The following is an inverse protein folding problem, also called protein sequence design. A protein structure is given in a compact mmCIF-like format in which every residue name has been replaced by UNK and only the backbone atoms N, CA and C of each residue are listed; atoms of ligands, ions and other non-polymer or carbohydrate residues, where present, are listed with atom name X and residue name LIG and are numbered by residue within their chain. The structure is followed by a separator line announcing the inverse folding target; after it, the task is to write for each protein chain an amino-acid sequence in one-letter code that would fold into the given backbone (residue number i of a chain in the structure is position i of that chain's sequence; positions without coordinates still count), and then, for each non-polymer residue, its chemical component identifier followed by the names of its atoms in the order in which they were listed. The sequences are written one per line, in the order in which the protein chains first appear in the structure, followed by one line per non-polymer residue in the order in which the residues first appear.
data_IF_718046684225
#
_entry.id   IF_718046684225
#
_cell.length_a   1.000
_cell.length_b   1.000
_cell.length_c   1.000
_cell.angle_alpha   90.00
_cell.angle_beta   90.00
_cell.angle_gamma   90.00
#
_symmetry.space_group_name_H-M   'P 1'
#
loop_
_entity.id
_entity.type
_entity.pdbx_description
1 polymer ?
#
# COMPACT_ATOMS: atom_id res chain seq x y z
N UNK A 1 2.47 -29.55 1.01
CA UNK A 1 1.16 -29.74 1.08
C UNK A 1 0.49 -28.12 1.53
N UNK A 2 0.10 -27.22 0.61
CA UNK A 2 -0.35 -26.01 0.75
C UNK A 2 -1.62 -26.35 1.54
N UNK A 3 -2.15 -25.98 2.29
CA UNK A 3 -3.53 -26.18 3.14
C UNK A 3 -4.26 -24.90 2.40
N UNK A 4 -5.34 -25.41 1.68
CA UNK A 4 -6.86 -24.54 1.30
C UNK A 4 -7.09 -23.81 2.33
N UNK A 5 -6.86 -22.52 1.84
CA UNK A 5 -7.65 -21.41 3.40
C UNK A 5 -8.91 -21.12 2.62
N UNK A 6 -9.69 -21.06 3.80
CA UNK A 6 -11.26 -20.39 3.29
C UNK A 6 -10.77 -18.99 3.50
N UNK A 7 -12.15 -18.00 2.37
CA UNK A 7 -11.66 -16.56 2.85
C UNK A 7 -12.10 -16.31 5.05
N UNK A 8 -12.90 -16.95 5.26
CA UNK A 8 -13.24 -17.06 6.85
C UNK A 8 -11.93 -17.38 7.40
N UNK A 9 -11.06 -18.33 7.12
CA UNK A 9 -9.82 -18.27 8.12
C UNK A 9 -8.91 -17.36 7.52
N UNK A 10 -8.32 -16.56 6.08
CA UNK A 10 -8.29 -15.35 6.01
C UNK A 10 -8.44 -13.56 6.86
N UNK A 11 -10.08 -13.75 6.32
CA UNK A 11 -10.88 -12.70 7.32
C UNK A 11 -10.34 -12.60 8.89
N UNK A 12 -10.72 -14.05 9.59
CA UNK A 12 -10.13 -14.15 11.54
C UNK A 12 -8.66 -14.13 11.57
N UNK A 13 -7.99 -14.20 10.69
CA UNK A 13 -6.22 -13.73 10.63
C UNK A 13 -6.25 -12.49 10.59
N UNK A 14 -6.83 -11.86 9.46
CA UNK A 14 -6.76 -10.04 9.34
C UNK A 14 -7.16 -9.54 10.77
N UNK A 15 -8.31 -9.89 11.31
CA UNK A 15 -9.50 -9.38 12.00
C UNK A 15 -8.46 -9.97 13.89
N UNK A 16 -7.97 -10.80 13.63
CA UNK A 16 -7.17 -10.58 14.92
C UNK A 16 -5.47 -10.33 14.56
N UNK A 17 -4.98 -10.15 13.70
CA UNK A 17 -4.19 -9.12 13.53
C UNK A 17 -4.43 -7.52 14.38
N UNK A 18 -5.02 -7.14 13.64
CA UNK A 18 -5.48 -5.82 14.27
C UNK A 18 -6.36 -5.93 15.76
N UNK A 19 -6.70 -7.04 16.04
CA UNK A 19 -7.58 -6.80 17.40
C UNK A 19 -6.52 -7.09 18.12
N UNK A 20 -4.87 -7.81 18.05
CA UNK A 20 -4.04 -7.79 18.81
C UNK A 20 -3.31 -6.52 18.95
N UNK A 21 -2.95 -5.15 18.39
CA UNK A 21 -2.74 -3.64 17.94
C UNK A 21 -3.76 -3.40 18.77
N UNK A 22 -5.22 -3.14 18.26
CA UNK A 22 -6.28 -2.29 19.14
C UNK A 22 -7.15 -3.13 19.59
N UNK A 23 -7.27 -2.74 21.21
CA UNK A 23 -8.43 -3.21 22.32
C UNK A 23 -9.83 -3.21 21.55
N UNK A 24 -10.06 -4.77 22.36
CA UNK A 24 -11.45 -4.89 21.06
C UNK A 24 -12.83 -4.02 21.27
N UNK A 25 -12.99 -3.48 22.98
CA UNK A 25 -13.06 -2.30 23.33
C UNK A 25 -13.43 -0.49 22.26
N UNK A 26 -12.19 -0.79 21.70
CA UNK A 26 -11.75 0.39 20.92
C UNK A 26 -12.96 -0.19 19.26
N UNK A 27 -12.89 -1.20 18.69
CA UNK A 27 -13.99 -1.87 17.63
C UNK A 27 -14.81 -1.37 17.64
N UNK A 28 -15.90 -1.29 18.94
CA UNK A 28 -17.30 -1.37 19.13
C UNK A 28 -17.63 -0.22 19.13
N UNK A 29 -16.76 1.34 19.23
CA UNK A 29 -17.21 2.25 19.48
C UNK A 29 -16.48 3.49 18.67
N UNK A 30 -15.99 3.31 17.58
CA UNK A 30 -15.48 4.41 16.57
C UNK A 30 -16.38 5.08 16.16
N UNK A 31 -16.42 6.34 16.32
CA UNK A 31 -17.07 7.64 16.13
C UNK A 31 -16.40 8.48 14.41
N UNK A 32 -15.07 8.16 14.38
CA UNK A 32 -14.15 8.74 13.04
C UNK A 32 -14.38 7.72 12.00
N UNK A 33 -14.55 8.13 10.74
CA UNK A 33 -14.19 7.71 9.76
C UNK A 33 -12.75 7.08 9.41
N UNK A 34 -12.52 5.22 9.65
CA UNK A 34 -11.71 4.74 10.12
C UNK A 34 -11.81 3.99 8.54
N UNK A 35 -11.08 3.67 7.68
CA UNK A 35 -11.32 2.25 6.98
C UNK A 35 -11.13 1.10 7.38
N UNK A 36 -9.77 0.77 8.40
CA UNK A 36 -9.55 -0.34 9.12
C UNK A 36 -11.11 -1.08 9.87
N UNK A 37 -11.47 0.49 10.28
CA UNK A 37 -13.31 -0.86 11.03
C UNK A 37 -14.02 -1.19 10.11
N UNK A 38 -14.19 0.14 9.08
CA UNK A 38 -15.06 -0.14 8.03
C UNK A 38 -14.67 -1.66 7.40
N UNK A 39 -13.75 -1.81 6.96
CA UNK A 39 -12.87 -2.72 6.44
C UNK A 39 -13.84 -4.47 7.19
N UNK A 40 -12.73 -4.58 8.62
CA UNK A 40 -13.39 -5.33 9.62
C UNK A 40 -14.86 -5.58 9.80
N UNK A 41 -15.87 -4.55 9.87
CA UNK A 41 -16.98 -4.54 9.63
C UNK A 41 -17.56 -5.40 8.51
N UNK A 42 -16.93 -5.09 7.33
CA UNK A 42 -17.41 -5.42 5.94
C UNK A 42 -17.29 -6.88 6.03
N UNK A 43 -16.00 -7.46 6.98
CA UNK A 43 -15.59 -8.59 6.89
C UNK A 43 -16.34 -9.41 7.65
N UNK A 44 -16.54 -9.23 8.91
CA UNK A 44 -17.59 -10.05 9.82
C UNK A 44 -19.56 -10.12 9.27
N UNK A 45 -19.39 -9.09 8.31
CA UNK A 45 -21.11 -9.36 7.32
C UNK A 45 -20.73 -10.10 6.31
N UNK A 46 -19.66 -10.21 5.72
CA UNK A 46 -18.93 -11.18 4.84
C UNK A 46 -19.43 -12.28 4.50
N UNK A 47 -19.31 -12.96 5.85
CA UNK A 47 -19.29 -14.38 6.46
C UNK A 47 -20.80 -14.93 6.31
N UNK A 48 -21.68 -13.96 5.99
CA UNK A 48 -23.29 -14.38 5.53
C UNK A 48 -23.29 -14.16 4.06
N UNK A 49 -23.00 -13.86 3.23
CA UNK A 49 -22.74 -13.61 2.23
C UNK A 49 -22.62 -15.44 1.02
N UNK A 50 -23.48 -16.00 0.51
CA UNK A 50 -22.99 -17.33 0.04
C UNK A 50 -22.53 -16.80 -1.44
N UNK A 51 -21.39 -16.38 -1.63
CA UNK A 51 -20.77 -16.18 -2.86
C UNK A 51 -20.71 -14.85 -3.33
N UNK A 52 -19.46 -14.51 -3.85
CA UNK A 52 -19.04 -13.47 -4.65
C UNK A 52 -19.96 -13.48 -5.55
N UNK A 53 -20.55 -12.47 -5.93
CA UNK A 53 -21.55 -12.02 -6.68
C UNK A 53 -20.81 -10.33 -7.41
N UNK A 54 -19.90 -10.31 -8.48
CA UNK A 54 -19.90 -8.92 -8.59
C UNK A 54 -21.09 -8.06 -9.13
N UNK A 55 -21.31 -6.99 -8.21
CA UNK A 55 -22.53 -5.74 -8.98
C UNK A 55 -23.56 -6.15 -7.40
N UNK A 56 -23.16 -7.11 -6.13
CA UNK A 56 -24.03 -7.03 -4.25
C UNK A 56 -23.11 -6.40 -4.21
N UNK A 57 -21.79 -6.57 -4.44
CA UNK A 57 -20.76 -5.32 -3.23
C UNK A 57 -20.23 -5.00 -3.80
N UNK A 58 -20.39 -2.90 -3.40
CA UNK A 58 -19.42 -2.19 -4.21
C UNK A 58 -17.64 -1.88 -4.38
N UNK A 59 -17.41 -1.79 -5.55
CA UNK A 59 -16.22 -2.01 -5.82
C UNK A 59 -15.24 -1.59 -4.84
N UNK A 60 -15.75 -0.41 -4.21
CA UNK A 60 -15.27 0.67 -2.87
C UNK A 60 -14.81 -0.56 -1.90
N UNK A 61 -15.91 -1.44 -0.92
CA UNK A 61 -15.60 -2.58 -0.20
C UNK A 61 -14.63 -3.34 -0.14
N UNK A 62 -15.08 -3.57 -1.76
CA UNK A 62 -13.60 -4.74 -2.28
C UNK A 62 -12.25 -4.50 -1.83
N UNK A 63 -12.10 -2.88 -3.12
CA UNK A 63 -10.76 -1.99 -2.53
C UNK A 63 -10.27 -2.05 -1.48
N UNK A 64 -11.06 -1.45 -0.59
CA UNK A 64 -10.83 -1.15 1.33
C UNK A 64 -10.30 -2.32 1.54
N UNK A 65 -10.81 -3.87 1.65
CA UNK A 65 -10.15 -5.44 2.02
C UNK A 65 -9.06 -5.37 1.79
N UNK A 66 -9.15 -5.26 0.09
CA UNK A 66 -7.77 -5.44 -0.76
C UNK A 66 -6.17 -4.78 0.20
N UNK A 67 -7.03 -3.13 0.28
CA UNK A 67 -6.22 -2.29 0.88
C UNK A 67 -5.51 -2.83 1.99
N UNK A 68 -6.49 -2.95 3.00
CA UNK A 68 -6.18 -3.64 4.23
C UNK A 68 -5.42 -4.70 4.46
N UNK A 69 -5.68 -5.52 3.80
CA UNK A 69 -4.47 -7.05 3.65
C UNK A 69 -3.22 -6.66 3.05
N UNK A 70 -3.16 -5.47 2.42
CA UNK A 70 -1.80 -5.40 2.15
C UNK A 70 -1.03 -4.87 2.83
N UNK A 71 -2.28 -3.80 4.00
CA UNK A 71 -1.03 -3.33 4.80
C UNK A 71 -0.96 -4.12 5.91
N UNK A 72 -1.53 -5.26 6.43
CA UNK A 72 -1.29 -6.27 7.64
C UNK A 72 -0.23 -6.82 6.49
N UNK A 73 0.12 -7.52 5.52
CA UNK A 73 1.17 -7.72 4.93
C UNK A 73 2.28 -6.94 5.52
N UNK A 74 2.84 -5.91 4.70
CA UNK A 74 3.32 -4.44 5.42
C UNK A 74 3.63 -4.76 6.86
N UNK A 75 2.68 -4.84 7.60
CA UNK A 75 3.47 -4.85 8.77
C UNK A 75 3.63 -5.93 9.53
N UNK A 76 3.48 -7.06 9.14
CA UNK A 76 4.10 -8.44 9.43
C UNK A 76 5.32 -8.27 8.55
N UNK A 77 6.12 -7.63 7.91
CA UNK A 77 7.10 -7.84 7.04
C UNK A 77 7.62 -6.85 8.03
N UNK A 78 7.17 -5.41 8.21
CA UNK A 78 7.80 -4.35 8.66
C UNK A 78 8.26 -4.90 10.40
N UNK A 79 7.46 -5.91 10.78
CA UNK A 79 7.77 -6.63 12.59
C UNK A 79 8.77 -7.57 12.07
N UNK A 80 9.00 -7.88 11.29
CA UNK A 80 9.41 -9.32 11.02
C UNK A 80 9.30 -10.47 11.28
N UNK A 81 7.92 -10.34 11.01
CA UNK A 81 6.76 -11.62 11.45
C UNK A 81 6.65 -12.47 10.42
N UNK A 82 5.58 -13.40 10.35
CA UNK A 82 5.72 -14.85 9.45
C UNK A 82 4.36 -14.32 8.30
N UNK A 83 4.29 -13.63 7.06
CA UNK A 83 3.43 -13.33 6.16
C UNK A 83 2.50 -14.66 5.75
N UNK A 84 3.41 -15.84 6.08
CA UNK A 84 2.09 -16.87 5.57
C UNK A 84 1.09 -16.97 6.61
N UNK A 85 1.22 -16.91 8.19
CA UNK A 85 0.35 -17.03 9.05
C UNK A 85 -0.53 -15.51 9.07
N UNK A 86 0.15 -14.58 8.68
CA UNK A 86 -0.03 -13.13 9.08
C UNK A 86 0.10 -13.17 10.46
N UNK A 87 1.47 -13.70 11.31
CA UNK A 87 1.29 -13.14 12.56
C UNK A 87 2.66 -12.01 12.76
N UNK A 88 2.21 -11.04 13.37
CA UNK A 88 3.32 -10.01 13.31
C UNK A 88 4.20 -10.73 14.55
N UNK A 89 5.55 -9.79 14.15
CA UNK A 89 6.94 -10.29 15.47
C UNK A 89 7.22 -9.28 16.17
N UNK A 90 8.36 -8.71 16.13
CA UNK A 90 8.24 -7.67 16.89
C UNK A 90 7.89 -6.35 16.36
N UNK A 91 6.78 -6.03 17.46
CA UNK A 91 5.96 -4.47 17.08
C UNK A 91 7.10 -3.42 17.12
N UNK A 92 8.19 -3.37 18.03
CA UNK A 92 9.21 -2.15 18.77
C UNK A 92 9.97 -1.71 17.06
N UNK A 93 9.95 -2.74 15.94
CA UNK A 93 10.28 -2.52 15.29
C UNK A 93 9.75 -1.56 13.90
N UNK A 94 8.04 -1.34 14.34
CA UNK A 94 7.54 -0.71 13.75
C UNK A 94 7.37 0.55 13.61
N UNK A 95 7.10 0.81 15.37
CA UNK A 95 7.03 1.93 16.13
C UNK A 95 6.62 1.61 17.51
N UNK A 96 6.85 2.63 18.44
CA UNK A 96 5.98 2.53 19.74
C UNK A 96 4.64 2.19 19.95
N UNK A 97 4.64 1.03 20.97
CA UNK A 97 3.17 0.12 20.70
C UNK A 97 2.26 1.89 21.06
N UNK A 98 2.13 2.71 21.84
CA UNK A 98 1.59 3.67 22.02
C UNK A 98 1.19 4.40 20.73
N UNK A 99 2.00 4.64 20.18
CA UNK A 99 1.90 5.37 18.45
C UNK A 99 1.25 4.60 17.50
N UNK A 100 1.74 3.58 17.47
CA UNK A 100 0.58 2.04 16.65
C UNK A 100 -0.74 2.19 16.95
N UNK A 101 -0.94 2.35 18.56
CA UNK A 101 -2.38 2.81 19.08
C UNK A 101 -2.89 3.73 18.73
N UNK A 102 -2.26 4.89 19.42
CA UNK A 102 -3.02 6.45 18.74
C UNK A 102 -3.05 6.29 17.13
N UNK A 103 -2.21 6.34 16.64
CA UNK A 103 -2.47 6.19 15.05
C UNK A 103 -3.50 5.45 14.55
N UNK A 104 -3.86 4.25 14.83
CA UNK A 104 -5.01 3.29 14.51
C UNK A 104 -6.18 3.72 14.94
N UNK A 105 -5.95 4.58 15.91
CA UNK A 105 -7.75 4.94 16.43
C UNK A 105 -7.85 6.45 15.66
N UNK A 106 -6.74 6.82 15.33
CA UNK A 106 -7.04 8.12 14.62
C UNK A 106 -8.01 8.35 13.13
N UNK A 107 -8.41 9.08 12.53
CA UNK A 107 -9.26 9.25 11.14
C UNK A 107 -8.35 8.67 10.22
N UNK A 108 -8.99 8.01 8.98
CA UNK A 108 -8.19 8.02 7.77
C UNK A 108 -6.75 8.62 7.59
N UNK A 109 -6.76 9.39 8.50
CA UNK A 109 -5.44 10.35 7.67
C UNK A 109 -4.07 9.85 8.26
N UNK A 110 -4.53 10.00 9.54
CA UNK A 110 -3.49 9.38 10.77
C UNK A 110 -3.05 7.99 10.55
N UNK A 111 -3.90 6.85 9.99
CA UNK A 111 -3.68 5.53 9.96
C UNK A 111 -2.84 5.77 8.45
N UNK A 112 -3.62 6.00 7.42
CA UNK A 112 -2.64 6.38 5.91
C UNK A 112 -1.04 6.44 6.30
N UNK A 113 -0.70 7.57 6.85
CA UNK A 113 0.57 7.75 7.04
C UNK A 113 0.93 7.05 7.75
N UNK A 114 0.77 6.18 8.62
CA UNK A 114 1.41 4.67 9.08
C UNK A 114 1.64 4.01 8.53
N UNK A 115 0.71 3.38 7.45
CA UNK A 115 1.06 2.26 7.01
C UNK A 115 1.51 2.24 5.30
N UNK A 116 1.28 3.85 5.20
CA UNK A 116 2.25 3.67 4.01
C UNK A 116 4.13 3.63 4.43
N UNK A 117 4.25 4.17 5.58
CA UNK A 117 6.10 4.03 5.56
C UNK A 117 5.52 2.80 6.16
N UNK A 118 4.75 1.96 7.01
CA UNK A 118 5.36 0.62 7.40
C UNK A 118 5.14 -0.30 6.38
N UNK A 119 4.52 -0.06 5.21
CA UNK A 119 4.08 -0.99 4.05
C UNK A 119 5.81 -0.88 3.19
N UNK A 120 6.45 0.23 3.40
CA UNK A 120 7.40 0.54 2.84
C UNK A 120 8.86 -0.07 3.55
N UNK A 121 8.65 0.10 4.95
CA UNK A 121 9.58 -0.69 6.08
C UNK A 121 9.54 -2.20 5.47
N UNK A 122 8.23 -2.79 5.15
CA UNK A 122 7.95 -4.28 4.94
C UNK A 122 8.75 -4.37 3.73
N UNK A 123 8.33 -3.64 2.83
CA UNK A 123 9.21 -4.22 1.37
C UNK A 123 10.46 -4.01 1.20
N UNK A 124 11.26 -3.26 2.20
CA UNK A 124 12.59 -3.25 1.80
C UNK A 124 13.71 -4.02 2.67
N UNK A 125 12.83 -4.63 4.07
CA UNK A 125 13.31 -5.82 4.24
C UNK A 125 13.19 -7.24 4.20
N UNK A 126 11.91 -7.24 3.22
CA UNK A 126 11.97 -8.61 2.41
C UNK A 126 12.77 -8.82 0.79
N UNK A 127 12.89 -7.13 0.57
CA UNK A 127 13.92 -7.32 -0.72
C UNK A 127 15.05 -7.64 -0.02
N UNK A 128 15.56 -8.16 -1.54
CA UNK A 128 17.34 -8.76 -1.95
C UNK A 128 17.89 -6.80 -1.88
N UNK A 129 17.71 -6.03 -1.23
CA UNK A 129 17.90 -4.54 -1.66
C UNK A 129 19.70 -4.56 -1.05
N UNK A 130 20.42 -4.15 -2.03
CA UNK A 130 22.12 -3.42 -1.38
C UNK A 130 21.68 -2.43 -0.27
N UNK A 131 20.33 -1.64 0.25
CA UNK A 131 20.07 -0.74 1.16
C UNK A 131 19.50 -1.32 2.09
N UNK A 132 19.64 -0.90 3.35
CA UNK A 132 18.60 -1.53 4.09
C UNK A 132 18.79 -0.40 5.31
N UNK A 133 17.20 0.24 6.38
CA UNK A 133 17.15 0.92 7.16
C UNK A 133 17.97 1.22 8.31
N UNK A 134 19.11 1.96 8.23
CA UNK A 134 19.93 2.03 8.85
C UNK A 134 19.07 2.90 10.74
N UNK A 135 18.33 3.48 10.53
CA UNK A 135 17.28 4.16 11.40
C UNK A 135 16.32 4.47 11.18
N UNK A 136 15.05 3.85 12.28
CA UNK A 136 14.04 4.03 12.47
C UNK A 136 13.88 5.73 13.02
N UNK A 137 13.22 6.74 12.18
CA UNK A 137 13.34 7.73 13.01
C UNK A 137 12.19 8.38 13.81
N UNK A 138 11.06 7.43 13.07
CA UNK A 138 10.09 7.62 14.10
C UNK A 138 10.29 6.98 15.54
N UNK A 139 10.99 6.07 15.48
CA UNK A 139 11.05 5.78 16.83
C UNK A 139 12.36 6.83 17.65
N UNK A 140 13.34 7.39 17.18
CA UNK A 140 14.40 8.18 17.52
C UNK A 140 14.06 9.39 18.04
N UNK A 141 13.09 10.53 17.23
CA UNK A 141 12.91 11.50 17.41
C UNK A 141 12.37 11.94 18.69
N UNK A 142 12.92 12.78 19.24
CA UNK A 142 11.98 13.57 20.51
C UNK A 142 10.45 13.65 20.08
N UNK A 143 9.57 13.29 21.37
CA UNK A 143 8.08 14.09 21.01
C UNK A 143 7.95 15.26 19.98
N UNK A 144 6.98 15.05 19.21
CA UNK A 144 6.43 16.78 18.55
C UNK A 144 7.62 16.62 17.27
N UNK A 145 8.33 16.12 16.96
CA UNK A 145 9.73 16.95 15.99
C UNK A 145 9.19 16.82 15.03
N UNK A 146 9.15 17.22 13.84
CA UNK A 146 8.89 17.15 12.31
C UNK A 146 10.58 16.57 12.10
N UNK A 147 10.18 14.98 11.47
CA UNK A 147 11.35 14.45 11.70
C UNK A 147 11.04 12.94 10.39
N UNK A 148 11.89 12.96 9.14
CA UNK A 148 11.77 11.80 8.22
C UNK A 148 10.97 10.69 8.75
N UNK A 149 10.45 9.71 7.87
CA UNK A 149 10.58 8.24 8.78
C UNK A 149 11.57 7.30 8.92
N UNK A 150 12.68 7.23 7.80
CA UNK A 150 13.28 6.66 7.70
C UNK A 150 14.64 7.18 7.61
N UNK A 151 16.14 6.70 7.78
CA UNK A 151 17.00 6.66 7.09
C UNK A 151 17.82 5.65 6.60
N UNK A 152 18.01 5.45 5.22
CA UNK A 152 18.85 4.30 4.00
C UNK A 152 19.77 4.15 4.52
N UNK A 153 20.62 3.76 5.02
CA UNK A 153 22.27 3.63 4.63
C UNK A 153 22.47 2.22 3.29
N UNK A 154 24.07 2.70 2.53
CA UNK A 154 23.77 1.64 1.52
C UNK A 154 25.58 2.11 1.42
N UNK A 155 26.91 1.46 1.73
CA UNK A 155 27.74 1.47 1.67
C UNK A 155 28.72 2.98 1.03
N UNK A 156 28.50 3.98 2.49
CA UNK A 156 28.59 5.38 2.31
C UNK A 156 27.92 6.63 2.02
N UNK A 157 26.90 6.13 1.40
CA UNK A 157 25.91 7.14 1.25
C UNK A 157 24.93 6.60 2.01
N UNK A 158 23.90 7.63 1.95
CA UNK A 158 23.10 7.66 3.56
C UNK A 158 21.61 8.71 2.76
N UNK A 159 19.87 8.07 2.66
CA UNK A 159 19.21 8.45 2.28
C UNK A 159 18.29 8.93 2.96
N UNK A 160 17.52 10.31 3.28
CA UNK A 160 16.36 10.05 4.23
C UNK A 160 14.70 9.80 3.07
N UNK A 161 14.82 9.38 4.06
CA UNK A 161 13.04 8.58 3.41
C UNK A 161 11.89 9.68 3.97
N UNK A 162 10.98 10.05 2.92
CA UNK A 162 9.97 10.23 3.50
C UNK A 162 8.82 9.64 3.11
N UNK A 163 7.60 9.03 3.42
CA UNK A 163 6.62 8.07 2.78
C UNK A 163 5.26 8.85 3.67
N UNK A 164 4.20 9.18 2.54
CA UNK A 164 3.39 10.08 2.58
C UNK A 164 1.94 9.54 2.06
N UNK A 165 0.76 8.64 2.44
CA UNK A 165 0.02 8.27 1.54
C UNK A 165 -1.40 9.62 1.25
N UNK A 166 -1.93 10.35 -0.05
CA UNK A 166 -2.92 11.46 -0.32
C UNK A 166 -3.79 10.87 -0.26
N UNK A 167 -5.19 11.43 0.32
CA UNK A 167 -6.28 11.02 0.43
C UNK A 167 -6.76 11.76 -0.69
N UNK A 168 -7.98 11.55 -1.49
CA UNK A 168 -9.13 11.83 -1.99
C UNK A 168 -9.97 13.00 -1.33
N UNK A 169 -10.01 14.24 -1.21
CA UNK A 169 -10.98 14.49 -0.81
C UNK A 169 -12.20 15.35 -1.09
N UNK A 170 -12.12 15.12 -2.60
CA UNK A 170 -13.59 14.91 -3.50
C UNK A 170 -13.10 14.14 -4.78
N UNK A 171 -14.42 14.03 -5.17
CA UNK A 171 -14.73 12.72 -6.57
C UNK A 171 -14.24 13.73 -7.43
N UNK A 172 -13.62 13.39 -8.47
CA UNK A 172 -13.05 14.02 -10.14
C UNK A 172 -14.67 13.43 -10.82
N UNK A 173 -14.69 14.55 -11.43
CA UNK A 173 -15.82 14.02 -12.66
C UNK A 173 -15.29 14.03 -13.63
N UNK A 174 -13.64 13.99 -14.61
CA UNK A 174 -13.17 13.57 -15.18
C UNK A 174 -11.41 13.19 -15.26
N UNK A 175 -10.95 12.52 -15.71
CA UNK A 175 -9.45 12.29 -15.86
C UNK A 175 -8.42 13.47 -15.82
N UNK A 176 -8.81 14.55 -17.06
CA UNK A 176 -7.86 16.34 -16.55
C UNK A 176 -8.22 16.36 -15.13
N UNK A 177 -8.82 16.35 -14.35
CA UNK A 177 -9.32 17.56 -13.11
C UNK A 177 -8.78 16.28 -11.93
N UNK A 178 -8.16 14.54 -12.51
CA UNK A 178 -7.97 14.19 -11.24
C UNK A 178 -6.34 14.21 -11.26
N UNK A 179 -6.51 14.44 -12.47
CA UNK A 179 -4.63 14.25 -12.44
C UNK A 179 -4.53 16.18 -11.96
N UNK A 180 -5.09 17.01 -11.94
CA UNK A 180 -4.77 17.96 -11.77
C UNK A 180 -4.58 18.58 -9.98
N UNK A 181 -5.80 17.80 -10.20
CA UNK A 181 -5.81 17.74 -8.43
C UNK A 181 -4.99 16.73 -7.60
N UNK A 182 -3.92 15.43 -8.47
CA UNK A 182 -3.35 15.07 -7.82
C UNK A 182 -1.93 15.48 -7.89
N UNK A 183 -1.89 16.18 -9.11
CA UNK A 183 -0.29 16.78 -9.06
C UNK A 183 -0.27 18.40 -8.18
N UNK A 184 -1.67 19.12 -7.98
CA UNK A 184 -1.89 19.49 -7.30
C UNK A 184 -1.64 19.69 -5.38
N UNK A 185 -2.18 18.58 -5.31
CA UNK A 185 -1.65 18.11 -3.82
C UNK A 185 -0.19 17.50 -3.62
N UNK A 186 0.42 17.30 -4.40
CA UNK A 186 1.71 16.96 -4.62
C UNK A 186 2.40 17.95 -4.31
N UNK A 187 2.61 18.93 -5.29
CA UNK A 187 2.92 20.06 -4.91
C UNK A 187 2.68 20.96 -3.82
N UNK A 188 1.65 21.19 -3.10
CA UNK A 188 1.24 21.66 -1.90
C UNK A 188 2.01 21.09 -0.74
N UNK A 189 1.77 19.92 -0.93
CA UNK A 189 2.47 19.45 0.26
C UNK A 189 4.12 18.94 0.41
N UNK A 190 4.76 19.46 -0.74
CA UNK A 190 6.49 19.35 -1.34
C UNK A 190 6.46 19.98 0.03
N UNK A 191 6.42 21.42 0.17
CA UNK A 191 6.94 22.19 1.01
C UNK A 191 7.71 21.90 2.41
N UNK A 192 5.62 21.10 3.09
CA UNK A 192 5.85 20.76 4.18
C UNK A 192 6.53 19.58 4.58
N UNK A 193 7.26 18.54 3.08
CA UNK A 193 7.94 17.14 3.45
C UNK A 193 9.55 17.88 3.47
N UNK A 194 10.02 18.82 2.35
CA UNK A 194 11.13 20.02 2.89
C UNK A 194 12.03 20.19 3.67
N UNK A 195 10.82 20.92 4.77
CA UNK A 195 10.89 21.03 6.36
C UNK A 195 11.05 20.43 7.05
N UNK A 196 10.26 18.84 6.84
CA UNK A 196 11.27 17.27 7.29
C UNK A 196 12.65 16.81 7.12
N UNK A 197 13.05 17.35 5.66
CA UNK A 197 14.40 16.87 5.57
C UNK A 197 15.04 17.80 6.28
N UNK A 198 15.04 19.16 6.12
CA UNK A 198 15.78 20.39 6.76
C UNK A 198 15.82 19.58 8.31
N UNK A 199 14.72 19.80 9.05
CA UNK A 199 14.47 19.14 9.94
C UNK A 199 15.26 17.85 10.62
N UNK A 200 15.44 16.83 9.83
CA UNK A 200 15.65 15.58 10.10
C UNK A 200 17.61 16.01 9.86
N UNK A 201 17.90 16.56 9.10
CA UNK A 201 19.30 16.61 8.58
C UNK A 201 20.15 17.11 9.96
N UNK A 202 19.46 18.47 10.71
CA UNK A 202 19.60 19.98 11.57
C UNK A 202 19.55 18.45 13.09
N UNK A 203 18.58 17.86 13.38
CA UNK A 203 18.56 16.38 14.38
C UNK A 203 19.55 15.88 14.29
N UNK A 204 20.04 15.22 13.12
CA UNK A 204 21.26 13.72 13.03
C UNK A 204 22.39 14.75 12.85
N UNK A 205 22.56 16.05 12.98
CA UNK A 205 24.11 16.75 12.73
C UNK A 205 25.32 16.08 12.05
N UNK A 206 24.63 15.65 11.02
CA UNK A 206 25.73 14.63 10.02
C UNK A 206 25.27 14.75 8.83
N UNK A 207 26.36 15.14 7.69
CA UNK A 207 26.23 14.99 6.30
C UNK A 207 25.27 15.43 5.28
N UNK A 208 25.70 15.31 4.15
CA UNK A 208 24.67 15.56 2.58
C UNK A 208 24.01 13.88 2.61
N UNK A 209 22.73 14.31 2.70
CA UNK A 209 21.53 13.06 2.51
C UNK A 209 21.09 13.41 1.41
N UNK A 210 20.98 11.88 0.38
CA UNK A 210 19.74 12.24 -0.57
C UNK A 210 18.69 11.88 -0.15
N UNK A 211 17.79 13.04 -0.42
CA UNK A 211 16.50 13.11 -0.32
C UNK A 211 15.29 12.68 -0.98
N UNK A 212 14.49 11.26 -0.54
CA UNK A 212 14.00 10.39 -1.04
C UNK A 212 11.96 10.80 -0.79
N UNK A 213 11.47 11.06 -2.09
CA UNK A 213 10.06 11.32 -1.01
C UNK A 213 8.87 9.77 -2.12
N UNK A 214 8.45 9.05 -0.75
CA UNK A 214 7.73 7.91 -1.18
C UNK A 214 6.09 8.24 -1.00
N UNK A 215 5.38 8.56 -2.41
CA UNK A 215 4.16 9.12 -2.13
C UNK A 215 3.06 8.06 -2.80
N UNK A 216 2.31 7.74 -2.10
CA UNK A 216 1.22 6.92 -2.50
C UNK A 216 0.07 7.69 -2.90
N UNK A 217 -0.70 7.37 -3.86
CA UNK A 217 -1.67 8.33 -4.43
C UNK A 217 -3.21 7.20 -4.70
N UNK A 218 -3.02 6.33 -4.41
CA UNK A 218 -3.55 4.97 -4.62
C UNK A 218 -5.35 5.05 -4.33
N UNK A 219 -5.98 6.26 -3.60
CA UNK A 219 -7.32 6.95 -2.95
C UNK A 219 -7.70 7.49 -3.78
N UNK A 220 -6.78 7.89 -5.27
CA UNK A 220 -7.42 8.90 -6.06
C UNK A 220 -7.96 7.35 -7.37
N UNK A 221 -7.69 6.46 -7.45
CA UNK A 221 -8.28 5.68 -8.53
C UNK A 221 -9.44 5.02 -7.92
N UNK A 222 -9.96 4.34 -6.97
CA UNK A 222 -10.18 3.56 -6.03
C UNK A 222 -11.91 4.10 -7.19
N UNK A 223 -12.44 5.09 -7.55
CA UNK A 223 -13.55 4.78 -8.30
C UNK A 223 -13.43 4.93 -9.67
N UNK A 224 -11.99 4.54 -10.55
CA UNK A 224 -11.31 4.51 -11.81
C UNK A 224 -11.37 3.28 -12.48
N UNK A 225 -13.31 2.16 -12.81
CA UNK A 225 -13.27 1.27 -13.59
C UNK A 225 -13.04 1.22 -14.98
N UNK A 226 -11.86 0.43 -15.20
CA UNK A 226 -11.55 0.24 -16.84
C UNK A 226 -11.87 -1.40 -17.47
N UNK A 227 -12.51 -1.16 -18.46
CA UNK A 227 -12.79 -2.63 -19.37
C UNK A 227 -12.41 -2.67 -20.06
N UNK A 228 -11.74 -4.12 -20.26
CA UNK A 228 -10.95 -5.03 -20.88
C UNK A 228 -11.88 -5.85 -21.70
N UNK A 229 -11.56 -6.60 -22.78
CA UNK A 229 -11.97 -8.00 -23.02
C UNK A 229 -12.65 -9.16 -22.12
N UNK A 230 -11.27 -9.53 -21.74
CA UNK A 230 -11.50 -10.10 -20.56
C UNK A 230 -11.37 -9.66 -19.05
N UNK A 231 -11.03 -8.78 -18.70
CA UNK A 231 -11.23 -8.39 -17.20
C UNK A 231 -11.60 -6.79 -17.03
N UNK A 232 -11.87 -6.45 -15.83
CA UNK A 232 -12.14 -4.67 -15.36
C UNK A 232 -10.87 -4.60 -14.01
N UNK A 233 -10.25 -3.54 -14.51
CA UNK A 233 -9.19 -2.95 -13.89
C UNK A 233 -9.48 -1.90 -13.00
N UNK A 234 -9.85 -2.16 -11.57
CA UNK A 234 -10.05 -0.84 -10.70
C UNK A 234 -9.23 0.07 -10.01
N UNK A 235 -8.87 1.02 -10.82
CA UNK A 235 -7.50 1.87 -9.67
C UNK A 235 -7.12 3.01 -10.89
N UNK A 236 -5.86 3.29 -10.59
CA UNK A 236 -5.12 4.48 -11.98
C UNK A 236 -4.22 3.36 -12.71
N UNK A 237 -4.18 3.99 -13.85
CA UNK A 237 -3.43 2.87 -14.88
C UNK A 237 -1.99 4.00 -14.87
N UNK A 238 -0.86 2.98 -14.86
CA UNK A 238 0.43 3.43 -15.23
C UNK A 238 0.25 4.22 -16.72
N UNK A 239 -0.01 3.47 -17.80
CA UNK A 239 0.12 4.14 -19.13
C UNK A 239 -1.00 5.59 -19.36
N UNK A 240 -2.33 6.04 -18.63
CA UNK A 240 -2.85 6.83 -18.54
C UNK A 240 -2.57 8.08 -17.44
N UNK A 241 -3.22 7.72 -16.53
CA UNK A 241 -3.48 8.86 -15.52
C UNK A 241 -1.82 9.01 -15.02
N UNK A 242 -1.10 8.42 -14.66
CA UNK A 242 0.18 8.06 -13.83
C UNK A 242 1.37 8.83 -14.93
N UNK A 243 1.00 8.31 -15.89
CA UNK A 243 2.09 8.80 -17.23
C UNK A 243 2.02 10.85 -17.17
N UNK A 244 0.60 10.96 -17.29
CA UNK A 244 0.70 12.49 -17.08
C UNK A 244 0.94 13.55 -15.73
N UNK A 245 0.47 12.74 -14.68
CA UNK A 245 0.75 12.95 -13.47
C UNK A 245 2.25 13.04 -13.27
N UNK A 246 2.84 12.00 -13.87
CA UNK A 246 4.92 12.33 -13.97
C UNK A 246 5.24 13.71 -14.63
N UNK A 247 4.14 13.86 -15.87
CA UNK A 247 4.88 15.00 -17.38
C UNK A 247 4.65 16.01 -16.12
N UNK A 248 3.63 16.26 -15.63
CA UNK A 248 3.23 17.24 -15.23
C UNK A 248 3.99 18.17 -13.99
N UNK A 249 4.30 17.18 -12.89
CA UNK A 249 5.31 17.24 -11.85
C UNK A 249 6.69 17.55 -12.71
N UNK A 250 7.01 16.80 -13.15
CA UNK A 250 8.70 17.22 -14.28
C UNK A 250 8.31 18.78 -14.56
N UNK A 251 7.39 19.23 -15.21
CA UNK A 251 7.03 20.33 -15.44
C UNK A 251 6.96 21.31 -14.37
N UNK A 252 6.55 20.40 -12.92
CA UNK A 252 6.63 21.76 -12.01
C UNK A 252 8.45 21.96 -11.44
N UNK A 253 8.35 23.31 -11.26
CA UNK A 253 9.98 23.30 -10.57
C UNK A 253 10.01 22.98 -8.99
N UNK A 254 10.38 21.91 -9.01
CA UNK A 254 10.53 20.70 -7.11
C UNK A 254 11.92 21.33 -7.12
N UNK A 255 12.21 21.79 -5.54
CA UNK A 255 13.26 21.85 -5.48
C UNK A 255 13.38 21.34 -3.70
N UNK A 256 14.47 21.00 -3.65
CA UNK A 256 14.63 19.99 -1.97
C UNK A 256 14.81 18.57 -1.86
N UNK A 257 13.75 18.02 -2.90
CA UNK A 257 13.92 16.64 -3.20
C UNK A 257 14.85 16.17 -4.04
N UNK A 258 15.22 14.53 -4.43
CA UNK A 258 15.86 14.16 -5.35
C UNK A 258 15.32 13.18 -6.21
N UNK A 259 14.58 12.23 -5.17
CA UNK A 259 13.73 11.59 -5.72
C UNK A 259 12.28 11.16 -5.42
N UNK A 260 11.42 11.21 -6.28
CA UNK A 260 9.76 11.09 -5.89
C UNK A 260 9.78 9.95 -6.45
N UNK A 261 8.93 8.89 -5.41
CA UNK A 261 8.86 7.68 -5.90
C UNK A 261 7.19 7.76 -5.67
N UNK A 262 6.48 7.58 -6.88
CA UNK A 262 4.80 7.59 -7.00
C UNK A 262 4.23 5.77 -7.18
N UNK A 263 3.61 5.88 -6.06
CA UNK A 263 2.66 4.12 -5.41
C UNK A 263 1.10 4.64 -5.96
N UNK A 264 0.63 3.15 -6.71
CA UNK A 264 -0.93 3.44 -7.08
C UNK A 264 -0.99 2.06 -7.27
N UNK A 265 -2.72 2.17 -7.00
CA UNK A 265 -2.91 0.41 -6.77
C UNK A 265 -3.98 0.48 -8.00
N UNK A 266 -4.27 -0.28 -7.92
CA UNK A 266 -4.70 -1.46 -9.21
C UNK A 266 -5.18 -2.86 -8.77
N UNK A 267 -6.89 -2.90 -8.33
CA UNK A 267 -7.35 -4.36 -8.11
C UNK A 267 -7.87 -4.96 -9.79
N UNK A 268 -7.47 -5.75 -10.17
CA UNK A 268 -8.40 -6.91 -11.48
C UNK A 268 -9.13 -7.69 -10.95
N UNK A 269 -10.28 -7.50 -11.81
CA UNK A 269 -11.54 -8.46 -11.75
C UNK A 269 -11.58 -9.22 -13.02
N UNK A 270 -11.47 -10.43 -12.73
CA UNK A 270 -12.09 -11.32 -13.69
C UNK A 270 -13.16 -12.20 -13.50
N UNK A 271 -13.88 -12.35 -14.83
CA UNK A 271 -15.66 -13.10 -14.62
C UNK A 271 -16.06 -12.20 -13.80
N UNK A 272 -15.98 -10.75 -13.09
CA UNK A 272 -16.28 -10.20 -12.10
C UNK A 272 -16.19 -10.91 -10.48
N UNK A 273 -15.11 -10.61 -10.55
CA UNK A 273 -14.52 -11.81 -9.44
C UNK A 273 -12.94 -10.94 -9.26
N UNK A 274 -12.93 -10.82 -8.49
CA UNK A 274 -11.12 -10.13 -7.55
C UNK A 274 -10.20 -10.96 -7.79
N UNK A 275 -9.20 -10.59 -8.19
CA UNK A 275 -7.94 -11.66 -9.07
C UNK A 275 -6.45 -11.70 -7.98
N UNK A 276 -6.19 -10.13 -8.59
CA UNK A 276 -4.74 -9.40 -7.87
C UNK A 276 -4.99 -8.14 -7.69
N UNK A 277 -4.32 -7.51 -6.44
CA UNK A 277 -4.38 -6.79 -5.91
C UNK A 277 -2.53 -6.01 -6.31
N UNK A 278 -2.89 -5.15 -6.93
CA UNK A 278 -1.17 -4.70 -7.24
C UNK A 278 -0.78 -3.80 -6.62
N UNK A 279 0.15 -3.07 -6.44
CA UNK A 279 0.67 -1.86 -5.42
C UNK A 279 1.77 -1.41 -6.41
N UNK A 280 1.67 -0.82 -7.33
CA UNK A 280 2.62 -0.08 -8.43
C UNK A 280 3.40 1.12 -7.87
N UNK A 281 4.60 1.49 -8.41
CA UNK A 281 5.46 2.35 -8.32
C UNK A 281 6.03 2.57 -9.70
N UNK A 282 6.50 4.00 -9.45
CA UNK A 282 7.02 4.55 -10.48
C UNK A 282 8.05 5.92 -10.13
N UNK A 283 9.58 5.51 -9.83
CA UNK A 283 10.60 6.42 -9.79
C UNK A 283 10.42 7.70 -10.61
N UNK A 284 10.29 8.89 -10.06
CA UNK A 284 10.52 10.11 -10.58
C UNK A 284 12.16 10.75 -10.03
N UNK A 285 13.07 10.92 -10.98
CA UNK A 285 14.59 11.62 -10.82
C UNK A 285 13.88 13.36 -10.35
N UNK A 286 14.10 13.67 -9.56
CA UNK A 286 13.99 15.10 -9.34
C UNK A 286 15.27 16.22 -9.77
N UNK A 287 16.27 15.48 -8.96
CA UNK A 287 17.58 16.12 -9.39
C UNK A 287 18.42 15.25 -10.41
N UNK A 288 19.07 15.72 -11.27
CA UNK A 288 19.37 14.41 -12.53
C UNK A 288 20.96 14.02 -11.62
N UNK A 289 21.47 15.06 -10.58
CA UNK A 289 22.67 14.80 -10.16
C UNK A 289 22.86 13.58 -9.27
N UNK A 290 21.45 13.23 -8.50
CA UNK A 290 21.17 12.35 -7.76
C UNK A 290 21.57 11.06 -8.11
N UNK A 291 21.98 10.03 -7.37
CA UNK A 291 21.89 8.26 -7.63
C UNK A 291 20.40 7.50 -6.69
N UNK A 292 20.12 6.79 -7.74
CA UNK A 292 18.68 6.25 -7.44
C UNK A 292 19.36 5.33 -6.71
N UNK A 293 19.36 5.01 -5.10
CA UNK A 293 19.70 4.28 -4.16
C UNK A 293 19.26 3.11 -3.76
N UNK A 294 17.63 3.13 -4.11
CA UNK A 294 16.75 1.99 -3.72
C UNK A 294 15.69 2.11 -5.31
N UNK A 295 15.47 1.00 -4.90
CA UNK A 295 14.03 0.63 -6.34
C UNK A 295 13.22 0.04 -5.48
N UNK A 296 12.17 0.88 -5.07
CA UNK A 296 10.86 0.26 -4.30
C UNK A 296 10.01 -0.40 -5.54
N UNK A 297 10.04 -1.65 -5.67
CA UNK A 297 9.47 -2.62 -6.45
C UNK A 297 7.96 -2.68 -6.56
N UNK A 298 7.22 -1.70 -5.50
CA UNK A 298 5.98 -2.12 -5.07
C UNK A 298 5.67 -4.01 -4.21
N UNK A 299 3.96 -4.07 -4.70
CA UNK A 299 3.74 -5.31 -4.25
C UNK A 299 2.38 -5.68 -5.19
N UNK A 300 2.27 -7.30 -4.91
CA UNK A 300 1.11 -8.17 -5.37
C UNK A 300 0.76 -9.08 -4.77
N UNK A 301 -0.92 -8.89 -4.54
CA UNK A 301 -1.30 -10.32 -3.94
C UNK A 301 -2.42 -10.79 -4.84
N UNK A 302 -2.16 -12.38 -5.10
CA UNK A 302 -3.14 -12.74 -6.04
C UNK A 302 -3.48 -13.83 -5.53
N UNK A 303 -4.89 -14.11 -5.59
CA UNK A 303 -6.13 -14.83 -5.16
C UNK A 303 -6.22 -15.24 -6.04
N UNK A 304 -6.06 -16.72 -5.91
CA UNK A 304 -6.82 -18.42 -6.59
C UNK A 304 -8.01 -18.71 -6.20
N UNK A 305 -8.99 -18.54 -6.89
CA UNK A 305 -9.82 -19.56 -6.24
C UNK A 305 -10.43 -21.06 -6.58
N UNK A 306 -10.91 -21.78 -5.42
CA UNK A 306 -10.26 -23.20 -5.97
C UNK A 306 -11.64 -23.64 -6.95
N UNK A 307 -12.49 -22.82 -7.41
CA UNK A 307 -13.83 -22.75 -8.66
C UNK A 307 -14.45 -21.35 -8.39
N UNK A 308 -15.55 -21.75 -9.57
CA UNK A 308 -15.96 -20.24 -10.10
C UNK A 308 -17.39 -20.52 -8.86
N UNK A 309 -18.04 -21.27 -7.63
CA UNK A 309 -18.80 -21.37 -6.97
C UNK A 309 -18.46 -21.32 -5.57
N UNK A 310 -17.19 -21.17 -5.76
CA UNK A 310 -16.32 -21.87 -3.79
C UNK A 310 -16.13 -20.54 -3.42
N UNK A 311 -16.45 -20.00 -2.36
CA UNK A 311 -15.41 -18.91 -1.27
C UNK A 311 -14.14 -19.24 -0.46
N UNK A 312 -13.20 -20.76 -1.28
CA UNK A 312 -12.61 -21.49 -1.21
C UNK A 312 -11.43 -20.68 -1.93
N UNK A 313 -10.09 -20.57 -1.66
CA UNK A 313 -9.09 -20.12 -2.18
C UNK A 313 -7.90 -20.97 -2.36
N UNK A 314 -7.42 -22.17 -3.54
CA UNK A 314 -6.60 -22.80 -3.97
C UNK A 314 -5.53 -22.04 -3.10
N UNK A 315 -5.04 -20.89 -3.51
CA UNK A 315 -3.29 -20.50 -3.42
C UNK A 315 -4.26 -18.98 -3.05
N UNK A 316 -3.06 -18.29 -2.18
CA UNK A 316 -2.99 -16.99 -2.09
C UNK A 316 -1.50 -16.50 -2.22
N UNK A 317 -0.86 -15.46 -2.72
CA UNK A 317 0.47 -15.20 -3.48
C UNK A 317 0.65 -13.96 -2.83
N UNK A 318 1.74 -13.78 -2.13
CA UNK A 318 1.99 -12.24 -1.96
C UNK A 318 3.56 -11.93 -2.36
N UNK A 319 3.94 -10.86 -3.19
CA UNK A 319 5.10 -10.97 -3.59
C UNK A 319 5.49 -9.54 -3.35
N UNK A 320 6.59 -9.18 -2.88
CA UNK A 320 7.48 -7.48 -2.94
C UNK A 320 7.72 -7.51 -4.29
N UNK A 321 7.25 -7.62 -5.19
CA UNK A 321 7.05 -7.15 -6.07
C UNK A 321 5.85 -7.10 -7.19
N UNK A 322 5.58 -5.38 -8.00
CA UNK A 322 4.29 -4.99 -8.67
C UNK A 322 4.48 -5.83 -9.71
N UNK A 323 3.61 -6.95 -10.20
CA UNK A 323 3.47 -7.85 -11.24
C UNK A 323 3.04 -6.58 -12.55
N UNK A 324 3.36 -7.50 -13.92
CA UNK A 324 2.71 -6.38 -15.28
C UNK A 324 1.10 -7.21 -15.41
N UNK A 325 0.27 -6.57 -15.81
CA UNK A 325 -0.66 -6.81 -16.47
C UNK A 325 -1.03 -8.66 -17.60
N UNK A 326 0.13 -8.43 -17.85
CA UNK A 326 0.76 -9.29 -18.42
C UNK A 326 0.85 -10.96 -17.98
N UNK A 327 1.68 -10.71 -16.56
CA UNK A 327 1.60 -11.76 -15.76
C UNK A 327 0.57 -11.73 -14.82
N UNK A 328 -0.33 -11.25 -14.76
CA UNK A 328 -1.35 -11.74 -13.78
C UNK A 328 -2.52 -12.61 -14.38
N UNK A 329 -2.57 -11.95 -15.49
CA UNK A 329 -3.20 -12.71 -16.80
C UNK A 329 -2.89 -13.67 -17.29
N UNK A 330 -1.27 -14.33 -17.55
CA UNK A 330 -0.87 -15.63 -17.66
C UNK A 330 -0.72 -16.12 -16.47
N UNK A 331 -0.60 -15.90 -15.26
CA UNK A 331 -0.99 -16.31 -14.34
C UNK A 331 -2.53 -17.34 -13.52
N UNK A 332 -3.70 -15.95 -14.23
CA UNK A 332 -5.03 -16.66 -14.41
C UNK A 332 -5.32 -17.51 -15.32
N UNK A 333 -4.96 -17.56 -16.34
CA UNK A 333 -5.01 -18.44 -17.52
C UNK A 333 -4.88 -20.08 -17.58
N UNK A 334 -3.21 -19.88 -17.06
CA UNK A 334 -2.64 -21.22 -16.20
C UNK A 334 -3.37 -21.74 -15.32
N UNK A 335 -4.09 -21.12 -14.35
CA UNK A 335 -4.74 -22.16 -13.32
C UNK A 335 -6.17 -22.07 -13.66
N UNK A 336 -6.60 -21.59 -14.78
CA UNK A 336 -7.80 -22.17 -15.45
C UNK A 336 -7.77 -22.57 -16.30
N UNK A 337 -7.13 -23.54 -16.77
CA UNK A 337 -6.69 -24.70 -17.97
C UNK A 337 -6.66 -25.78 -17.42
N UNK A 338 -6.39 -25.99 -16.45
CA UNK A 338 -6.74 -27.53 -16.05
C UNK A 338 -7.54 -27.98 -14.84
N UNK A 339 -9.21 -27.92 -15.58
CA UNK A 339 -9.87 -29.17 -15.70
C UNK A 339 -10.69 -29.73 -16.59
N UNK A 340 -10.11 -30.27 -17.50
CA UNK A 340 -10.76 -31.75 -18.16
C UNK A 340 -11.68 -32.53 -17.06
N UNK A 341 -12.96 -31.72 -17.16
CA UNK A 341 -13.85 -32.84 -16.18
C UNK A 341 -14.32 -33.64 -17.36
N UNK A 342 -13.92 -34.90 -16.51
CA UNK A 342 -14.17 -36.08 -17.04
C UNK A 342 -15.85 -36.37 -16.57
N UNK A 343 -16.87 -36.45 -16.89
CA UNK A 343 -18.09 -36.55 -16.55
C UNK A 343 -18.29 -38.20 -16.32
#
# INVERSE_FOLDING_TARGET
MSKNLSLHQLTDKIISLYSGLLPFKMMANNNKKNYIFDSIHFLSQFENLVGFKGGEIASQDIVNFYKLFLDAVGLVAASGGNIQNLIIGDTKLIDRKRDIIGAYKGDDSKVDEKLCASLFQGWIRMSNSPCSISKDLRNLAPKDSKTCDFLLGNNGQSTLVECKRFHSTTESTSQPELVEKIVKKITDRIGEIVCQFESTELFLGIGQFDRHVVLDISSYGKDCERYFDDHIIVGLLGSEEISQVISQIEACSISGVDEITLCWSELFLFESKPRAYVFRTAPLKINESSQSIFRYSGWTIEFYPLGKKTNEFLELRVSSTARSQSWIKTSWLSSTDNLATYS
#
